data_IF_786661003704
#
_entry.id   IF_786661003704
#
_cell.length_a   1.000
_cell.length_b   1.000
_cell.length_c   1.000
_cell.angle_alpha   90.00
_cell.angle_beta   90.00
_cell.angle_gamma   90.00
#
_symmetry.space_group_name_H-M   'P 1'
#
loop_
_entity.id
_entity.type
_entity.pdbx_description
1 polymer ?
#
# COMPACT_ATOMS: atom_id res chain seq x y z
N UNK A 1 -11.63 27.04 -26.54
CA UNK A 1 -12.54 25.99 -26.22
C UNK A 1 -12.25 24.53 -25.89
N UNK A 2 -12.57 24.47 -24.41
CA UNK A 2 -12.23 23.53 -23.57
C UNK A 2 -13.47 22.25 -24.48
N UNK A 3 -12.35 21.41 -25.48
CA UNK A 3 -12.87 19.75 -25.85
C UNK A 3 -13.05 19.31 -24.85
N UNK A 4 -13.96 18.91 -24.53
CA UNK A 4 -15.24 18.00 -23.68
C UNK A 4 -14.09 16.83 -23.98
N UNK A 5 -12.98 16.28 -23.56
CA UNK A 5 -12.87 14.94 -23.65
C UNK A 5 -14.01 14.11 -22.95
N UNK A 6 -14.28 13.07 -23.93
CA UNK A 6 -15.17 11.63 -23.46
C UNK A 6 -15.26 11.66 -22.33
N UNK A 7 -16.07 11.65 -20.84
CA UNK A 7 -16.06 10.83 -20.15
C UNK A 7 -15.87 9.32 -19.96
N UNK A 8 -14.25 9.27 -20.26
CA UNK A 8 -13.71 7.46 -19.93
C UNK A 8 -14.63 7.41 -18.59
N UNK A 9 -15.55 6.06 -18.39
CA UNK A 9 -16.10 4.94 -17.52
C UNK A 9 -15.10 5.13 -16.73
N UNK A 10 -15.01 5.08 -15.50
CA UNK A 10 -13.73 5.33 -14.56
C UNK A 10 -13.76 3.91 -14.05
N UNK A 11 -14.91 2.70 -13.92
CA UNK A 11 -14.22 1.38 -13.70
C UNK A 11 -13.77 0.67 -14.88
N UNK A 12 -13.77 1.09 -16.49
CA UNK A 12 -13.13 0.40 -17.35
C UNK A 12 -11.94 1.05 -17.59
N UNK A 13 -11.44 2.56 -17.80
CA UNK A 13 -10.58 2.69 -16.98
C UNK A 13 -9.50 2.20 -16.11
N UNK A 14 -9.88 1.96 -14.82
CA UNK A 14 -9.21 0.84 -13.58
C UNK A 14 -8.98 -0.08 -14.45
N UNK A 15 -10.29 -1.06 -14.60
CA UNK A 15 -9.77 -2.71 -14.79
C UNK A 15 -8.45 -2.76 -16.18
N UNK A 16 -8.91 -1.93 -17.52
CA UNK A 16 -7.64 -1.75 -18.53
C UNK A 16 -6.40 -1.82 -17.54
N UNK A 17 -6.37 -0.97 -16.92
CA UNK A 17 -5.18 0.09 -16.28
C UNK A 17 -4.14 -0.45 -15.11
N UNK A 18 -5.13 -0.34 -14.31
CA UNK A 18 -4.55 -0.58 -12.72
C UNK A 18 -3.34 -1.92 -12.91
N UNK A 19 -3.53 -2.83 -13.62
CA UNK A 19 -2.01 -3.81 -13.70
C UNK A 19 -0.46 -3.08 -14.21
N UNK A 20 -0.90 -1.92 -15.41
CA UNK A 20 0.38 -1.13 -14.99
C UNK A 20 0.76 -0.24 -14.63
N UNK A 21 -0.37 0.42 -13.66
CA UNK A 21 -0.06 1.75 -12.48
C UNK A 21 0.40 1.20 -11.32
N UNK A 22 -0.04 -0.67 -11.21
CA UNK A 22 0.86 -1.49 -10.18
C UNK A 22 2.12 -1.48 -10.16
N UNK A 23 2.65 -1.76 -10.88
CA UNK A 23 4.01 -2.34 -11.12
C UNK A 23 4.84 -1.91 -10.69
N UNK A 24 5.40 -0.62 -10.72
CA UNK A 24 5.91 0.01 -9.85
C UNK A 24 5.52 -0.07 -8.30
N UNK A 25 4.91 -0.19 -8.08
CA UNK A 25 4.41 -0.48 -6.83
C UNK A 25 4.86 -1.96 -6.26
N UNK A 26 4.43 -2.89 -7.24
CA UNK A 26 4.78 -4.48 -7.31
C UNK A 26 6.57 -4.61 -6.56
N UNK A 27 6.93 -3.83 -7.81
CA UNK A 27 8.41 -3.85 -7.52
C UNK A 27 9.15 -3.33 -6.09
N UNK A 28 8.43 -1.80 -5.69
CA UNK A 28 8.66 -1.72 -4.26
C UNK A 28 8.48 -2.42 -3.39
N UNK A 29 7.35 -3.08 -3.38
CA UNK A 29 6.95 -4.24 -2.13
C UNK A 29 7.60 -5.55 -2.27
N UNK A 30 8.09 -6.24 -3.65
CA UNK A 30 8.59 -7.19 -4.19
C UNK A 30 9.97 -6.81 -2.74
N UNK A 31 10.72 -5.54 -3.25
CA UNK A 31 12.60 -5.44 -2.64
C UNK A 31 11.81 -5.02 -0.61
N UNK A 32 10.72 -4.37 -0.27
CA UNK A 32 10.37 -4.69 0.97
C UNK A 32 10.57 -5.80 1.59
N UNK A 33 9.51 -6.48 1.29
CA UNK A 33 9.57 -7.70 1.21
C UNK A 33 10.07 -8.76 1.13
N UNK A 34 11.34 -9.25 1.70
CA UNK A 34 12.14 -9.86 1.77
C UNK A 34 11.55 -12.00 2.07
N UNK A 35 10.22 -11.38 2.43
CA UNK A 35 9.20 -12.62 2.45
C UNK A 35 8.74 -13.12 1.20
N UNK A 36 8.26 -14.31 1.74
CA UNK A 36 7.79 -15.88 1.25
C UNK A 36 6.33 -15.24 1.17
N UNK A 37 5.63 -14.16 1.16
CA UNK A 37 4.46 -13.75 0.89
C UNK A 37 3.87 -14.32 -0.56
N UNK A 38 2.43 -14.97 -0.52
CA UNK A 38 1.93 -15.55 -2.09
C UNK A 38 2.01 -14.17 -2.94
N UNK A 39 2.04 -14.13 -4.56
CA UNK A 39 2.25 -13.60 -5.04
C UNK A 39 0.61 -12.98 -5.09
N UNK A 40 -0.22 -14.05 -5.03
CA UNK A 40 -2.19 -13.54 -4.98
C UNK A 40 -2.11 -11.94 -3.71
N UNK A 41 -1.93 -12.57 -2.60
CA UNK A 41 -1.65 -11.55 -1.33
C UNK A 41 -1.10 -10.03 -1.66
N UNK A 42 -0.17 -10.27 -2.94
CA UNK A 42 0.77 -8.83 -2.86
C UNK A 42 0.23 -8.16 -4.05
N UNK A 43 -0.67 -9.08 -4.84
CA UNK A 43 -1.14 -8.48 -5.69
C UNK A 43 -2.56 -7.75 -5.31
N UNK A 44 -3.21 -7.76 -4.22
CA UNK A 44 -4.67 -6.59 -4.09
C UNK A 44 -3.51 -5.55 -3.09
N UNK A 45 -2.76 -5.99 -2.04
CA UNK A 45 -2.09 -4.93 -1.30
C UNK A 45 -1.75 -3.94 -1.92
N UNK A 46 -1.81 -4.40 -3.00
CA UNK A 46 -0.52 -3.25 -4.23
C UNK A 46 -1.62 -2.85 -5.05
N UNK A 47 -2.95 -3.28 -5.50
CA UNK A 47 -3.84 -2.41 -5.82
C UNK A 47 -4.88 -1.02 -4.92
N UNK A 48 -4.56 -2.38 -3.83
CA UNK A 48 -5.50 -1.07 -2.77
C UNK A 48 -4.39 0.14 -2.52
N UNK A 49 -3.10 -0.27 -2.71
CA UNK A 49 -2.19 1.28 -2.50
C UNK A 49 -2.41 2.15 -3.64
N UNK A 50 -2.38 1.26 -5.07
CA UNK A 50 -2.89 2.26 -6.26
C UNK A 50 -4.41 3.42 -5.90
N UNK A 51 -5.23 2.24 -5.31
CA UNK A 51 -6.52 3.17 -5.28
C UNK A 51 -6.24 4.34 -3.79
N UNK A 52 -5.92 3.95 -3.17
CA UNK A 52 -5.55 5.60 -1.28
C UNK A 52 -5.12 6.77 -2.73
N UNK A 53 -3.71 6.38 -3.37
CA UNK A 53 -3.05 7.29 -4.25
C UNK A 53 -4.03 8.00 -4.92
N UNK A 54 -4.48 7.25 -5.72
CA UNK A 54 -6.01 8.06 -6.77
C UNK A 54 -7.11 8.66 -5.61
N UNK A 55 -7.58 7.97 -4.85
CA UNK A 55 -8.44 8.84 -3.99
C UNK A 55 -7.55 10.09 -3.10
N UNK A 56 -6.74 9.97 -2.66
CA UNK A 56 -6.01 11.33 -2.41
C UNK A 56 -5.68 12.45 -3.15
N UNK A 57 -5.29 12.15 -4.51
CA UNK A 57 -5.69 12.73 -5.59
C UNK A 57 -6.93 13.56 -6.05
N UNK A 58 -8.06 12.51 -5.94
CA UNK A 58 -9.27 13.02 -6.32
C UNK A 58 -9.61 13.72 -5.08
N UNK A 59 -9.54 13.38 -4.05
CA UNK A 59 -9.73 14.11 -2.97
C UNK A 59 -9.14 15.63 -2.58
N UNK A 60 -8.30 15.65 -3.29
CA UNK A 60 -7.32 16.80 -3.27
C UNK A 60 -7.70 17.70 -4.02
N UNK A 61 -8.24 17.65 -5.29
CA UNK A 61 -9.23 17.99 -6.49
C UNK A 61 -10.03 18.16 -6.71
N UNK A 62 -11.01 17.36 -6.26
CA UNK A 62 -12.76 17.75 -6.37
C UNK A 62 -13.18 17.47 -5.17
N UNK A 63 -12.19 16.91 -3.73
CA UNK A 63 -13.44 17.34 -2.17
C UNK A 63 -14.25 15.73 -2.35
N UNK A 64 -14.13 15.22 -3.83
CA UNK A 64 -15.21 14.14 -3.29
C UNK A 64 -14.37 12.48 -3.60
N UNK A 65 -15.32 11.35 -2.70
CA UNK A 65 -14.54 10.14 -2.92
C UNK A 65 -14.68 9.38 -4.23
N UNK A 66 -13.42 8.39 -4.30
CA UNK A 66 -13.33 7.33 -5.16
C UNK A 66 -14.75 6.72 -5.47
N UNK A 67 -15.81 6.58 -4.68
CA UNK A 67 -17.69 5.48 -4.84
C UNK A 67 -18.14 6.75 -5.27
N UNK A 68 -18.40 7.99 -5.81
CA UNK A 68 -18.61 9.03 -6.66
C UNK A 68 -18.68 8.90 -7.89
N UNK A 69 -17.37 8.15 -7.89
CA UNK A 69 -17.17 7.97 -9.31
C UNK A 69 -17.32 6.48 -10.39
N UNK A 70 -17.79 5.16 -9.07
CA UNK A 70 -18.45 4.47 -9.61
C UNK A 70 -16.84 3.36 -9.00
N UNK A 71 -15.73 3.75 -8.62
CA UNK A 71 -14.87 2.79 -7.99
C UNK A 71 -14.35 2.14 -6.54
N UNK A 72 -13.90 1.44 -6.49
CA UNK A 72 -13.84 0.79 -5.21
C UNK A 72 -12.97 1.49 -4.49
N UNK A 73 -13.76 1.77 -2.78
CA UNK A 73 -13.25 2.20 -1.83
C UNK A 73 -12.07 1.76 -1.64
N UNK A 74 -10.97 2.16 -1.27
CA UNK A 74 -9.44 2.10 -1.13
C UNK A 74 -10.04 1.36 0.94
N UNK A 75 -8.99 0.32 1.05
CA UNK A 75 -9.22 0.32 2.63
C UNK A 75 -7.48 0.62 3.14
N UNK A 76 -8.00 1.80 3.88
CA UNK A 76 -6.59 2.17 4.89
C UNK A 76 -6.53 1.63 6.01
N UNK A 77 -6.71 0.06 6.01
CA UNK A 77 -5.65 -0.54 6.95
C UNK A 77 -4.06 -0.21 6.74
N UNK A 78 -3.84 0.43 7.97
CA UNK A 78 -2.47 0.30 7.86
C UNK A 78 -1.86 -0.91 7.87
N UNK A 79 -1.14 -1.41 6.53
CA UNK A 79 -0.63 -2.66 6.15
C UNK A 79 0.86 -2.29 6.95
N UNK A 80 1.69 -3.47 7.49
CA UNK A 80 3.05 -3.56 7.68
C UNK A 80 3.97 -2.76 6.39
N UNK A 81 3.57 -2.58 5.37
CA UNK A 81 3.91 -1.92 4.00
C UNK A 81 3.61 -0.43 4.35
N UNK A 82 3.14 0.49 5.12
CA UNK A 82 2.59 1.46 4.94
C UNK A 82 3.82 2.53 6.21
N UNK A 83 4.19 1.25 7.40
CA UNK A 83 5.01 1.90 8.18
C UNK A 83 6.19 1.97 7.58
N UNK A 84 6.69 3.15 8.00
CA UNK A 84 8.05 3.67 7.37
C UNK A 84 9.08 2.23 8.03
N UNK A 85 10.25 2.17 6.91
CA UNK A 85 11.24 0.91 6.89
C UNK A 85 11.95 1.15 8.41
N UNK A 86 12.59 2.20 8.59
CA UNK A 86 13.38 2.55 9.67
C UNK A 86 12.36 2.33 10.91
N UNK A 87 11.01 2.59 10.91
CA UNK A 87 10.29 1.93 11.89
C UNK A 87 10.18 0.69 12.28
N UNK A 88 9.99 -0.09 11.32
CA UNK A 88 9.96 -1.69 11.35
C UNK A 88 11.38 -2.22 11.93
N UNK A 89 12.46 -1.96 11.04
CA UNK A 89 13.61 -2.11 11.59
C UNK A 89 13.71 -2.29 12.45
N UNK A 90 13.70 -0.93 13.28
CA UNK A 90 13.74 -1.01 14.88
C UNK A 90 12.70 -1.62 15.49
N UNK A 91 11.54 -1.90 15.22
CA UNK A 91 10.52 -3.27 15.76
C UNK A 91 11.31 -4.88 15.15
N UNK A 92 11.84 -4.67 14.49
CA UNK A 92 12.67 -6.01 14.06
C UNK A 92 13.45 -6.78 14.99
N UNK A 93 13.33 -6.88 16.36
CA UNK A 93 14.30 -7.41 17.57
C UNK A 93 14.36 -8.61 17.44
N UNK A 94 15.45 -9.64 17.43
CA UNK A 94 15.07 -10.91 17.97
C UNK A 94 15.33 -10.94 19.39
N UNK A 95 13.92 -11.46 19.54
CA UNK A 95 13.30 -11.43 21.32
C UNK A 95 14.20 -12.43 21.68
N UNK A 96 14.13 -13.73 21.31
CA UNK A 96 15.26 -14.73 22.04
C UNK A 96 16.54 -14.33 22.17
N UNK A 97 17.32 -13.25 21.32
CA UNK A 97 18.48 -12.73 21.79
C UNK A 97 18.22 -11.73 22.65
N UNK A 98 16.91 -10.46 22.60
CA UNK A 98 16.79 -9.85 23.71
C UNK A 98 16.46 -10.65 25.00
N UNK A 99 15.77 -11.28 25.11
CA UNK A 99 15.39 -12.03 26.39
C UNK A 99 16.94 -12.77 27.06
N UNK A 100 17.98 -13.49 26.34
CA UNK A 100 18.63 -14.12 26.91
C UNK A 100 19.76 -12.53 27.04
N UNK A 101 20.04 -11.36 26.52
CA UNK A 101 20.26 -9.98 27.78
C UNK A 101 19.68 -9.92 28.53
N UNK A 102 18.63 -9.62 28.23
CA UNK A 102 17.96 -8.94 30.19
C UNK A 102 18.00 -10.00 31.10
N UNK A 103 18.36 -11.67 30.59
CA UNK A 103 18.31 -12.57 31.59
C UNK A 103 19.99 -12.47 32.57
N UNK A 104 21.04 -12.23 31.37
CA UNK A 104 22.49 -12.25 31.78
C UNK A 104 22.62 -10.83 32.29
N UNK A 105 21.88 -9.46 32.78
CA UNK A 105 22.22 -8.40 33.35
C UNK A 105 21.56 -8.34 34.01
N UNK A 106 20.72 -9.63 34.90
CA UNK A 106 19.96 -8.78 35.90
C UNK A 106 20.60 -9.40 37.29
N UNK A 107 20.71 -8.22 38.50
CA UNK A 107 21.88 -8.12 39.55
C UNK A 107 22.15 -9.58 40.43
N UNK A 108 22.59 -10.00 40.89
CA UNK A 108 22.93 -11.43 41.33
C UNK A 108 22.46 -11.30 42.75
#
# INVERSE_FOLDING_TARGET
>A
MLVFCQVSDPALLWQKHRDSLAEDLQRQVQKDQNLNCKRDSITEVVYNKCLIIIEDLVLGMSGNHLTNFGLPSPSRVESALDLDREYLRELSYDITMVSKKVADNLPK
#
